data_IF_599043127947
#
_entry.id   IF_599043127947
#
_cell.length_a   1.000
_cell.length_b   1.000
_cell.length_c   1.000
_cell.angle_alpha   90.00
_cell.angle_beta   90.00
_cell.angle_gamma   90.00
#
_symmetry.space_group_name_H-M   'P 1'
#
loop_
_entity.id
_entity.type
_entity.pdbx_description
1 polymer ?
#
# COMPACT_ATOMS: atom_id res chain seq x y z
N UNK A 1 -14.16 -40.44 -17.46
CA UNK A 1 -13.06 -39.91 -17.22
C UNK A 1 -12.62 -39.07 -15.81
N UNK A 2 -12.14 -39.13 -15.18
CA UNK A 2 -12.26 -38.32 -13.55
C UNK A 2 -11.05 -36.49 -13.92
N UNK A 3 -11.53 -35.78 -13.59
CA UNK A 3 -11.45 -34.66 -13.56
C UNK A 3 -10.63 -34.45 -12.57
N UNK A 4 -9.45 -34.50 -12.88
CA UNK A 4 -7.84 -34.17 -12.49
C UNK A 4 -6.92 -32.85 -12.84
N UNK A 5 -7.86 -31.74 -12.72
CA UNK A 5 -7.44 -30.22 -12.50
C UNK A 5 -7.78 -29.42 -12.07
N UNK A 6 -7.98 -29.60 -10.43
CA UNK A 6 -8.67 -28.66 -9.61
C UNK A 6 -7.51 -27.55 -10.24
N UNK A 7 -8.53 -26.35 -10.56
CA UNK A 7 -7.88 -25.16 -11.33
C UNK A 7 -7.90 -24.48 -9.64
N UNK A 8 -6.59 -23.96 -9.79
CA UNK A 8 -5.83 -22.95 -8.90
C UNK A 8 -6.39 -21.76 -9.09
N UNK A 9 -7.72 -20.98 -8.87
CA UNK A 9 -8.04 -19.92 -9.43
C UNK A 9 -7.59 -19.04 -8.36
N UNK A 10 -6.64 -18.11 -8.48
CA UNK A 10 -6.41 -17.33 -7.68
C UNK A 10 -7.80 -15.79 -7.52
N UNK A 11 -8.28 -15.85 -6.20
CA UNK A 11 -9.13 -14.72 -6.26
C UNK A 11 -8.47 -13.55 -6.43
N UNK A 12 -7.48 -13.21 -6.65
CA UNK A 12 -6.80 -11.92 -6.99
C UNK A 12 -5.31 -11.87 -7.39
N UNK A 13 -4.72 -11.69 -8.54
CA UNK A 13 -4.21 -12.24 -9.11
C UNK A 13 -2.90 -11.21 -8.78
N UNK A 14 -1.63 -11.55 -9.04
CA UNK A 14 -0.66 -10.43 -9.10
C UNK A 14 -0.37 -8.80 -9.27
N UNK A 15 -1.01 -9.20 -10.29
CA UNK A 15 -1.07 -7.75 -11.29
C UNK A 15 -2.09 -6.96 -10.69
N UNK A 16 -3.24 -7.36 -10.17
CA UNK A 16 -4.18 -6.95 -9.50
C UNK A 16 -3.49 -6.25 -8.26
N UNK A 17 -2.68 -7.34 -7.49
CA UNK A 17 -2.20 -6.38 -6.06
C UNK A 17 -1.28 -5.27 -6.62
N UNK A 18 -0.48 -5.58 -7.29
CA UNK A 18 0.43 -4.17 -7.70
C UNK A 18 -0.20 -3.04 -8.68
N UNK A 19 -1.67 -3.17 -9.08
CA UNK A 19 -1.92 -2.05 -9.84
C UNK A 19 -2.84 -1.56 -8.29
N UNK A 20 -3.03 -2.22 -7.02
CA UNK A 20 -4.16 -1.85 -6.15
C UNK A 20 -2.80 -0.84 -4.92
N UNK A 21 -1.98 -2.18 -4.90
CA UNK A 21 -0.27 -1.08 -4.44
C UNK A 21 -0.42 0.39 -4.81
N UNK A 22 0.01 0.54 -6.34
CA UNK A 22 0.44 1.45 -6.93
C UNK A 22 -0.91 3.02 -6.76
N UNK A 23 -1.75 2.74 -6.40
CA UNK A 23 -2.99 3.48 -6.82
C UNK A 23 -3.08 3.80 -5.07
N UNK A 24 -2.40 3.00 -4.33
CA UNK A 24 -2.68 3.30 -2.70
C UNK A 24 -1.47 4.30 -2.30
N UNK A 25 0.01 3.74 -2.84
CA UNK A 25 1.10 4.74 -3.02
C UNK A 25 0.68 6.14 -3.73
N UNK A 26 -0.03 6.73 -4.97
CA UNK A 26 -0.16 7.56 -4.80
C UNK A 26 -0.80 8.63 -4.46
N UNK A 27 -2.59 7.85 -3.73
CA UNK A 27 -3.05 8.28 -3.05
C UNK A 27 -2.47 8.37 -1.67
N UNK A 28 -1.26 7.88 -1.12
CA UNK A 28 -0.48 8.51 -0.20
C UNK A 28 -0.14 9.55 -0.04
N UNK A 29 0.85 9.93 -1.28
CA UNK A 29 1.55 10.62 -1.74
C UNK A 29 0.85 11.94 -1.59
N UNK A 30 -0.12 12.02 -2.51
CA UNK A 30 -1.03 13.44 -2.33
C UNK A 30 -1.24 13.49 -1.04
N UNK A 31 -1.99 12.89 0.42
CA UNK A 31 -2.26 12.87 1.04
C UNK A 31 -1.24 13.52 1.93
N UNK A 32 0.05 13.12 2.01
CA UNK A 32 1.29 13.58 2.23
C UNK A 32 1.56 15.33 1.67
N UNK A 33 1.70 15.64 0.67
CA UNK A 33 1.82 16.63 0.00
C UNK A 33 0.77 17.96 0.79
N UNK A 34 -0.93 17.44 0.87
CA UNK A 34 -1.70 18.09 1.29
C UNK A 34 -1.34 18.43 3.24
N UNK A 35 -0.86 17.80 4.19
CA UNK A 35 -0.41 17.94 4.81
C UNK A 35 0.51 19.02 5.11
N UNK A 36 1.78 18.43 4.34
CA UNK A 36 2.58 19.82 4.41
C UNK A 36 2.60 20.88 3.52
N UNK A 37 1.76 21.23 3.03
CA UNK A 37 0.80 22.55 2.28
C UNK A 37 0.08 23.35 3.44
N UNK A 38 -0.91 22.48 4.54
CA UNK A 38 -1.44 22.72 5.49
C UNK A 38 -0.07 23.28 7.07
N UNK A 39 0.84 22.63 6.57
CA UNK A 39 1.78 23.18 8.00
C UNK A 39 2.64 24.31 7.57
N UNK A 40 2.18 24.38 6.44
CA UNK A 40 2.95 25.72 5.75
C UNK A 40 1.91 26.77 5.74
N UNK A 41 0.48 26.27 5.32
CA UNK A 41 -0.70 27.64 5.90
C UNK A 41 -0.61 27.94 7.34
N UNK A 42 -0.57 27.02 8.21
CA UNK A 42 -0.76 27.65 9.52
C UNK A 42 0.47 27.69 10.33
N UNK A 43 1.80 27.64 9.36
CA UNK A 43 2.89 28.27 9.94
C UNK A 43 3.15 29.85 9.83
N UNK A 44 2.57 30.16 8.39
CA UNK A 44 2.45 31.66 8.04
C UNK A 44 1.54 32.56 8.66
N UNK A 45 0.32 31.55 9.81
CA UNK A 45 -0.84 32.07 10.56
C UNK A 45 0.18 32.93 11.57
N UNK A 46 1.30 32.49 11.90
CA UNK A 46 2.12 33.39 12.84
C UNK A 46 1.92 35.00 12.79
N UNK A 47 2.20 35.11 11.74
CA UNK A 47 2.58 36.32 11.27
C UNK A 47 1.48 37.72 11.28
N UNK A 48 -0.04 37.06 11.25
CA UNK A 48 -0.83 38.16 10.88
C UNK A 48 -1.86 37.75 12.54
N UNK A 49 -1.99 36.08 12.75
CA UNK A 49 -2.93 35.74 14.20
C UNK A 49 -1.92 35.53 15.53
N UNK A 50 -2.11 36.94 15.90
CA UNK A 50 -0.98 37.26 17.05
C UNK A 50 -2.24 36.53 18.57
N UNK A 51 -1.28 36.15 19.18
CA UNK A 51 -2.15 36.59 20.71
C UNK A 51 -2.10 34.92 20.79
N UNK A 52 -2.58 34.68 22.35
CA UNK A 52 -3.20 32.95 22.94
C UNK A 52 -3.95 32.57 21.96
N UNK A 53 -4.77 32.83 21.61
CA UNK A 53 -5.40 32.09 20.43
C UNK A 53 -5.17 31.14 19.46
N UNK A 54 -4.12 32.60 18.67
CA UNK A 54 -3.48 32.27 17.46
C UNK A 54 -2.31 30.78 17.89
N UNK A 55 -1.77 31.02 19.07
CA UNK A 55 -0.89 29.88 19.94
C UNK A 55 -1.46 28.62 20.09
N UNK A 56 -2.54 28.50 20.93
CA UNK A 56 -3.16 27.53 21.04
C UNK A 56 -3.68 26.87 20.11
N UNK A 57 -4.09 26.82 18.95
CA UNK A 57 -4.56 26.41 17.72
C UNK A 57 -3.62 26.22 16.69
N UNK A 58 -2.05 26.72 17.24
CA UNK A 58 -1.22 26.19 16.43
C UNK A 58 -0.50 25.02 17.25
N UNK A 59 -0.65 24.94 18.38
CA UNK A 59 -0.34 23.91 19.21
C UNK A 59 -0.99 22.73 19.06
N UNK A 60 -2.43 23.04 19.19
CA UNK A 60 -3.26 22.23 18.83
C UNK A 60 -3.26 21.24 17.78
N UNK A 61 -2.97 21.97 16.62
CA UNK A 61 -2.71 21.47 15.48
C UNK A 61 -1.27 20.89 15.50
N UNK A 62 -0.06 21.31 15.90
CA UNK A 62 1.08 20.50 15.92
C UNK A 62 0.91 18.95 16.93
N UNK A 63 0.10 18.99 17.59
CA UNK A 63 -0.44 17.78 18.56
C UNK A 63 -1.19 16.47 17.24
N UNK A 64 -1.96 17.57 16.95
CA UNK A 64 -2.84 16.23 15.76
C UNK A 64 -2.27 15.76 14.96
N UNK A 65 -0.60 16.84 14.38
CA UNK A 65 0.00 16.26 12.89
C UNK A 65 1.08 14.80 13.44
N UNK A 66 1.47 15.14 14.88
CA UNK A 66 2.02 13.48 15.31
C UNK A 66 1.30 12.08 15.00
N UNK A 67 -0.20 12.68 15.48
CA UNK A 67 -1.26 11.68 14.98
C UNK A 67 -1.49 11.12 13.58
N UNK A 68 -1.50 12.40 13.20
CA UNK A 68 -1.74 12.20 11.67
C UNK A 68 0.06 11.48 10.74
N UNK A 69 0.97 12.06 11.52
CA UNK A 69 1.97 10.83 10.51
C UNK A 69 1.76 9.59 10.80
N UNK A 70 1.56 8.92 12.49
CA UNK A 70 1.40 7.96 12.65
C UNK A 70 0.44 7.03 11.63
N UNK A 71 -0.68 7.65 11.20
CA UNK A 71 -1.79 7.04 10.02
C UNK A 71 -1.12 6.76 8.90
N UNK A 72 -0.30 7.85 8.35
CA UNK A 72 0.31 8.07 6.91
C UNK A 72 0.92 6.71 7.59
N UNK A 73 2.46 6.72 8.52
CA UNK A 73 3.17 5.66 8.19
C UNK A 73 2.29 4.26 8.34
N UNK A 74 1.57 4.23 9.19
CA UNK A 74 0.47 2.63 8.78
C UNK A 74 0.07 2.73 7.22
N UNK A 75 -0.68 3.29 6.84
CA UNK A 75 -0.99 3.37 5.26
C UNK A 75 0.19 3.07 4.37
N UNK A 76 1.11 3.87 4.83
CA UNK A 76 2.18 2.96 3.89
C UNK A 76 2.91 1.91 3.76
N UNK A 77 2.07 1.21 4.76
CA UNK A 77 2.64 -0.59 5.35
C UNK A 77 1.66 -1.66 4.08
N UNK A 78 0.70 -1.19 3.91
CA UNK A 78 -0.28 -1.65 3.12
C UNK A 78 0.06 -2.05 1.65
N UNK A 79 0.55 -0.71 0.50
CA UNK A 79 0.77 -0.88 -0.45
C UNK A 79 2.31 -1.70 -0.27
N UNK A 80 3.53 -2.10 0.55
CA UNK A 80 4.38 -2.73 0.61
C UNK A 80 3.74 -4.25 0.71
N UNK A 81 3.16 -4.41 1.74
CA UNK A 81 2.44 -5.92 1.62
C UNK A 81 1.65 -6.20 0.34
N UNK A 82 1.30 -5.92 -0.08
CA UNK A 82 0.69 -5.79 -1.65
C UNK A 82 1.63 -6.48 -2.17
N UNK A 83 2.75 -5.63 -2.13
CA UNK A 83 4.06 -6.27 -3.36
C UNK A 83 4.30 -7.32 -3.34
N UNK A 84 4.64 -7.95 -1.73
CA UNK A 84 5.08 -8.91 -1.17
C UNK A 84 4.44 -9.60 -1.33
N UNK A 85 3.02 -9.85 -1.50
CA UNK A 85 2.26 -10.95 -2.00
C UNK A 85 2.33 -11.48 -2.99
N UNK A 86 2.02 -10.20 -4.23
CA UNK A 86 2.16 -10.22 -5.73
C UNK A 86 3.94 -11.03 -6.02
N UNK A 87 4.76 -10.83 -5.24
CA UNK A 87 5.87 -12.09 -5.11
C UNK A 87 5.59 -13.35 -5.14
N UNK A 88 5.45 -13.12 -3.54
CA UNK A 88 5.37 -14.32 -2.84
C UNK A 88 4.36 -15.78 -4.21
N UNK A 89 3.46 -15.05 -4.80
CA UNK A 89 2.14 -15.98 -5.35
C UNK A 89 3.11 -16.24 -6.69
N UNK A 90 4.06 -15.28 -7.30
CA UNK A 90 4.56 -15.31 -8.56
C UNK A 90 5.83 -16.41 -8.49
N UNK A 91 6.32 -16.50 -7.24
CA UNK A 91 6.97 -17.45 -7.02
C UNK A 91 6.63 -18.91 -6.85
N UNK A 92 5.04 -18.82 -6.27
CA UNK A 92 4.63 -20.34 -5.94
C UNK A 92 4.02 -20.45 -7.90
N UNK A 93 3.72 -19.98 -7.99
CA UNK A 93 3.55 -20.46 -9.49
C UNK A 93 4.57 -20.59 -10.64
N UNK A 94 6.10 -20.46 -10.16
CA UNK A 94 6.64 -21.02 -10.72
C UNK A 94 7.54 -21.95 -10.40
N UNK A 95 7.23 -22.24 -8.65
CA UNK A 95 7.74 -23.62 -8.61
C UNK A 95 6.49 -24.68 -9.04
N UNK A 96 5.17 -24.50 -9.15
CA UNK A 96 4.51 -25.07 -9.79
C UNK A 96 4.70 -25.60 -10.85
N UNK A 97 5.17 -24.86 -11.80
CA UNK A 97 5.12 -25.13 -13.10
C UNK A 97 5.94 -25.90 -13.63
N UNK A 98 7.38 -25.13 -12.27
CA UNK A 98 8.58 -25.95 -12.18
C UNK A 98 8.23 -27.77 -12.15
N UNK A 99 7.86 -27.93 -10.93
CA UNK A 99 7.17 -28.93 -10.65
C UNK A 99 6.06 -29.87 -11.26
N UNK A 100 4.78 -29.46 -12.24
CA UNK A 100 4.66 -29.45 -13.34
C UNK A 100 5.20 -30.23 -14.33
N UNK A 101 6.25 -29.89 -14.75
CA UNK A 101 6.76 -29.76 -15.93
C UNK A 101 7.28 -31.18 -16.32
N UNK A 102 8.01 -31.99 -15.16
CA UNK A 102 8.39 -33.30 -15.47
C UNK A 102 7.67 -34.24 -15.56
N UNK A 103 5.92 -33.90 -14.47
CA UNK A 103 5.00 -34.83 -14.67
C UNK A 103 4.05 -35.02 -15.71
N UNK A 104 3.79 -33.85 -16.41
CA UNK A 104 3.46 -34.04 -18.06
C UNK A 104 4.19 -34.28 -19.22
N UNK A 105 5.81 -34.73 -18.75
CA UNK A 105 6.51 -35.30 -19.48
C UNK A 105 6.90 -37.02 -19.32
N UNK A 106 6.21 -37.46 -18.50
CA UNK A 106 5.73 -38.83 -17.79
C UNK A 106 4.62 -39.78 -18.58
N UNK A 107 3.56 -39.25 -18.89
CA UNK A 107 2.62 -39.68 -19.77
C UNK A 107 2.98 -39.72 -21.38
N UNK A 108 3.13 -41.18 -21.00
CA UNK A 108 3.27 -42.02 -22.43
C UNK A 108 2.22 -42.40 -22.70
N UNK A 109 2.00 -41.53 -24.24
CA UNK A 109 1.32 -42.21 -25.43
C UNK A 109 1.40 -43.20 -25.44
#
# INVERSE_FOLDING_TARGET
MADLGGSFQLKVTPETLEQRANAAESKIAKLKKYFTEMDSVISKTSGYWLGEAGELHRKIYKEKKEELDAIIARLEKHPVNLMQMAGVYREAEADNVEASSPLMSDIIV
#
